data_IF_278969253268
#
_entry.id   IF_278969253268
#
_cell.length_a   1.000
_cell.length_b   1.000
_cell.length_c   1.000
_cell.angle_alpha   90.00
_cell.angle_beta   90.00
_cell.angle_gamma   90.00
#
_symmetry.space_group_name_H-M   'P 1'
#
loop_
_entity.id
_entity.type
_entity.pdbx_description
1 polymer ?
#
# COMPACT_ATOMS: atom_id res chain seq x y z
N UNK A 1 26.28 17.88 30.36
CA UNK A 1 25.57 18.35 28.74
C UNK A 1 24.29 18.05 29.15
N UNK A 2 23.66 18.95 29.05
CA UNK A 2 21.92 18.71 28.93
C UNK A 2 21.65 18.72 27.42
N UNK A 3 21.79 17.33 26.84
CA UNK A 3 20.67 17.53 25.84
C UNK A 3 18.97 17.14 25.92
N UNK A 4 19.10 18.33 24.60
CA UNK A 4 17.75 18.35 24.84
C UNK A 4 17.51 16.84 23.79
N UNK A 5 16.11 15.99 24.66
CA UNK A 5 16.12 15.27 24.89
C UNK A 5 15.18 15.35 23.37
N UNK A 6 14.11 15.90 23.12
CA UNK A 6 12.88 16.36 21.73
C UNK A 6 13.91 16.58 20.48
N UNK A 7 15.14 17.39 20.76
CA UNK A 7 15.94 17.72 19.47
C UNK A 7 16.71 16.55 19.11
N UNK A 8 17.44 15.27 19.84
CA UNK A 8 17.87 14.15 19.83
C UNK A 8 16.91 13.46 18.93
N UNK A 9 16.26 12.98 19.89
CA UNK A 9 14.79 12.25 18.76
C UNK A 9 15.03 12.92 17.41
N UNK A 10 14.44 14.04 17.23
CA UNK A 10 14.22 14.94 15.48
C UNK A 10 15.56 14.28 15.11
N UNK A 11 16.51 14.57 15.48
CA UNK A 11 17.48 14.11 14.67
C UNK A 11 18.17 12.74 14.17
N UNK A 12 17.91 12.21 15.01
CA UNK A 12 17.72 10.28 14.69
C UNK A 12 16.69 9.82 13.86
N UNK A 13 15.24 10.23 14.01
CA UNK A 13 14.40 10.04 13.06
C UNK A 13 14.32 10.80 11.85
N UNK A 14 14.30 11.68 12.11
CA UNK A 14 14.44 12.83 10.56
C UNK A 14 15.85 13.19 9.62
N UNK A 15 16.84 13.15 10.70
CA UNK A 15 18.10 13.74 10.32
C UNK A 15 18.83 12.82 9.38
N UNK A 16 18.49 11.63 9.49
CA UNK A 16 18.99 10.22 9.40
C UNK A 16 20.48 9.94 10.11
N UNK A 17 20.80 10.96 11.41
CA UNK A 17 21.56 11.22 12.00
C UNK A 17 22.10 9.38 12.25
N UNK A 18 23.57 8.59 12.44
CA UNK A 18 23.57 7.56 12.99
C UNK A 18 23.81 7.96 14.41
N UNK A 19 23.62 6.77 15.18
CA UNK A 19 24.46 6.79 16.75
C UNK A 19 26.12 7.65 16.76
N UNK A 20 27.00 7.42 15.70
CA UNK A 20 28.15 7.84 15.45
C UNK A 20 28.38 9.02 15.92
N UNK A 21 27.54 9.43 14.40
CA UNK A 21 27.18 11.11 14.25
C UNK A 21 26.52 11.46 15.70
N UNK A 22 25.55 11.18 16.29
CA UNK A 22 25.09 11.76 17.24
C UNK A 22 25.80 11.73 18.29
N UNK A 23 26.98 10.76 18.45
CA UNK A 23 27.74 10.96 19.80
C UNK A 23 29.17 11.64 19.57
N UNK A 24 29.43 12.11 18.06
CA UNK A 24 30.39 12.89 18.25
C UNK A 24 29.92 14.85 18.41
N UNK A 25 28.66 14.87 17.53
CA UNK A 25 27.92 16.04 18.04
C UNK A 25 28.05 16.11 19.33
N UNK A 26 27.21 15.39 19.85
CA UNK A 26 26.81 15.44 21.54
C UNK A 26 28.24 15.35 22.83
N UNK A 27 29.42 14.99 22.35
CA UNK A 27 30.51 15.14 22.37
C UNK A 27 30.18 13.33 23.62
N UNK A 28 29.50 12.73 23.40
CA UNK A 28 29.49 11.41 24.41
C UNK A 28 29.20 9.98 23.49
N UNK A 29 29.13 9.38 24.80
CA UNK A 29 29.33 7.84 23.85
C UNK A 29 27.98 7.51 23.31
N UNK A 30 28.55 6.57 22.49
CA UNK A 30 27.29 5.93 21.73
C UNK A 30 25.97 5.51 22.45
N UNK A 31 26.96 4.92 23.90
CA UNK A 31 25.56 4.02 24.95
C UNK A 31 24.85 5.09 25.56
N UNK A 32 25.38 6.26 25.82
CA UNK A 32 24.47 7.85 26.22
C UNK A 32 23.41 8.22 25.20
N UNK A 33 23.84 8.08 24.31
CA UNK A 33 22.76 8.53 23.06
C UNK A 33 21.82 7.44 22.86
N UNK A 34 22.16 6.10 22.82
CA UNK A 34 21.17 5.07 22.80
C UNK A 34 20.31 4.86 24.11
N UNK A 35 20.62 5.07 25.39
CA UNK A 35 20.16 4.85 26.31
C UNK A 35 18.94 6.11 26.34
N UNK A 36 19.56 7.51 25.84
CA UNK A 36 18.58 8.52 25.58
C UNK A 36 17.55 8.61 24.76
N UNK A 37 17.67 7.96 23.56
CA UNK A 37 16.90 7.66 22.53
C UNK A 37 16.10 6.28 23.16
N UNK A 38 16.34 5.32 23.62
CA UNK A 38 15.66 4.27 24.52
C UNK A 38 14.52 4.54 25.82
N UNK A 39 15.23 6.17 26.36
CA UNK A 39 14.07 6.45 27.66
C UNK A 39 13.31 7.65 27.00
N UNK A 40 13.19 8.39 25.31
CA UNK A 40 12.58 8.98 24.79
C UNK A 40 11.22 8.26 24.50
N UNK A 41 10.68 9.38 25.29
CA UNK A 41 9.10 8.68 25.14
C UNK A 41 7.87 9.59 23.64
N UNK A 42 7.96 8.54 22.76
CA UNK A 42 7.18 9.00 21.61
C UNK A 42 6.26 9.93 21.80
N UNK A 43 5.82 11.50 21.87
CA UNK A 43 4.52 12.18 22.02
C UNK A 43 3.32 11.50 21.14
N UNK A 44 2.07 10.74 21.85
CA UNK A 44 1.26 10.66 20.21
C UNK A 44 0.26 11.60 20.55
N UNK A 45 0.13 12.28 19.73
CA UNK A 45 -0.83 13.52 20.00
C UNK A 45 -2.66 12.68 19.64
N UNK A 46 -2.97 12.73 20.32
CA UNK A 46 -4.64 12.56 20.09
C UNK A 46 -5.60 13.17 18.79
N UNK A 47 -5.72 12.62 17.92
CA UNK A 47 -6.58 12.90 16.52
C UNK A 47 -8.23 13.58 16.80
N UNK A 48 -8.49 14.27 16.10
CA UNK A 48 -9.87 15.00 16.49
C UNK A 48 -10.48 13.98 15.42
N UNK A 49 -11.43 13.57 15.59
CA UNK A 49 -12.35 13.13 14.84
C UNK A 49 -13.02 14.09 13.70
N UNK A 50 -13.39 13.91 12.17
CA UNK A 50 -13.36 13.94 10.93
C UNK A 50 -13.93 13.37 10.39
N UNK A 51 -14.36 14.05 9.01
CA UNK A 51 -14.59 12.69 7.75
C UNK A 51 -13.05 12.94 7.14
N UNK A 52 -13.03 11.55 7.09
CA UNK A 52 -11.58 10.96 6.14
C UNK A 52 -11.59 9.77 5.40
N UNK A 53 -11.12 10.26 4.22
CA UNK A 53 -10.86 9.20 3.30
C UNK A 53 -9.72 8.10 3.56
N UNK A 54 -9.83 7.23 4.12
CA UNK A 54 -8.69 6.64 4.42
C UNK A 54 -8.12 5.10 3.58
N UNK A 55 -6.82 5.67 3.23
CA UNK A 55 -5.60 5.01 2.55
C UNK A 55 -5.04 3.86 3.34
N UNK A 56 -5.76 2.65 2.98
CA UNK A 56 -4.56 1.66 3.75
C UNK A 56 -3.90 0.73 3.27
N UNK A 57 -2.73 0.46 3.62
CA UNK A 57 -1.75 -0.59 3.25
C UNK A 57 -0.69 -1.03 3.85
N UNK A 58 -0.28 -2.14 3.98
CA UNK A 58 0.70 -3.05 4.87
C UNK A 58 2.67 -2.78 4.21
N UNK A 59 2.87 -2.82 4.92
CA UNK A 59 4.32 -2.82 4.46
C UNK A 59 5.75 -4.08 5.19
N UNK A 60 5.94 -4.62 5.08
CA UNK A 60 7.24 -5.53 5.83
C UNK A 60 8.78 -5.46 5.87
N UNK A 61 9.12 -5.55 6.46
CA UNK A 61 10.43 -6.13 6.88
C UNK A 61 11.01 -7.94 7.18
N UNK A 62 11.27 -8.01 6.12
CA UNK A 62 11.60 -9.37 6.19
C UNK A 62 10.47 -10.66 6.54
N UNK A 63 10.29 -11.15 6.98
CA UNK A 63 9.47 -12.10 7.28
C UNK A 63 9.21 -12.02 8.84
N UNK A 64 9.67 -11.55 9.50
CA UNK A 64 9.13 -11.29 10.88
C UNK A 64 8.26 -10.30 11.50
N UNK A 65 8.20 -8.62 10.97
CA UNK A 65 6.91 -8.36 11.09
C UNK A 65 6.74 -7.40 10.06
N UNK A 66 5.49 -6.75 9.87
CA UNK A 66 5.03 -5.97 8.84
C UNK A 66 4.33 -4.53 9.64
N UNK A 67 4.09 -3.72 9.26
CA UNK A 67 3.00 -2.47 9.92
C UNK A 67 1.99 -2.40 8.76
N UNK A 68 0.85 -2.43 8.91
CA UNK A 68 -0.56 -1.98 8.30
C UNK A 68 -0.42 -0.23 8.80
N UNK A 69 -0.95 0.24 8.42
CA UNK A 69 -1.06 1.35 7.94
C UNK A 69 -2.44 2.46 7.68
N UNK A 70 -3.35 3.06 8.53
CA UNK A 70 -4.43 3.89 7.75
C UNK A 70 -4.24 5.25 7.98
N UNK A 71 -4.18 5.90 6.72
CA UNK A 71 -3.91 7.20 6.35
C UNK A 71 -4.86 8.01 5.95
N UNK A 72 -5.09 9.22 6.33
CA UNK A 72 -6.10 10.05 5.95
C UNK A 72 -5.94 10.75 4.75
N UNK A 73 -6.30 10.52 3.50
CA UNK A 73 -6.36 10.78 2.56
C UNK A 73 -6.19 12.40 2.13
N UNK A 74 -6.75 13.00 3.03
CA UNK A 74 -7.59 14.76 2.78
C UNK A 74 -6.55 15.49 3.61
N UNK A 75 -6.34 15.20 4.97
CA UNK A 75 -5.05 15.90 5.77
C UNK A 75 -3.97 15.10 5.53
N UNK A 76 -3.62 14.20 4.84
CA UNK A 76 -2.76 13.56 5.06
C UNK A 76 -1.56 12.83 6.44
N UNK A 77 -3.39 12.87 7.60
CA UNK A 77 -1.94 12.77 8.89
C UNK A 77 -2.04 10.94 8.97
N UNK A 78 -1.29 10.54 9.51
CA UNK A 78 -1.62 9.02 9.57
C UNK A 78 -2.61 8.88 11.34
N UNK A 79 -3.73 7.95 10.87
CA UNK A 79 -4.85 7.97 11.74
C UNK A 79 -4.58 6.89 13.04
N UNK A 80 -4.04 5.71 12.54
CA UNK A 80 -3.80 4.38 12.82
C UNK A 80 -2.92 3.78 12.66
N UNK A 81 -2.32 2.36 13.16
CA UNK A 81 -1.53 1.29 12.81
C UNK A 81 -1.32 0.31 13.60
N UNK A 82 -0.95 -0.85 12.97
CA UNK A 82 -0.79 -1.94 13.82
C UNK A 82 0.14 -2.70 13.41
N UNK A 83 0.90 -3.55 14.06
CA UNK A 83 2.39 -4.50 13.90
C UNK A 83 1.61 -5.91 13.35
N UNK A 84 2.10 -6.45 12.86
CA UNK A 84 1.18 -7.44 12.03
C UNK A 84 2.48 -8.87 11.56
N UNK A 85 2.23 -10.10 11.44
CA UNK A 85 2.71 -10.85 11.48
C UNK A 85 2.64 -11.41 9.84
N UNK A 86 1.56 -11.45 9.92
CA UNK A 86 0.35 -11.63 8.53
C UNK A 86 -0.57 -10.55 8.63
N UNK A 87 -1.03 -10.31 7.24
CA UNK A 87 -1.76 -9.38 6.70
C UNK A 87 -2.90 -9.92 6.56
N UNK A 88 -4.43 -9.70 7.04
CA UNK A 88 -5.53 -10.28 7.16
C UNK A 88 -6.46 -9.40 6.94
N UNK A 89 -7.76 -10.00 6.28
CA UNK A 89 -8.77 -9.01 6.20
C UNK A 89 -9.38 -8.42 7.31
N UNK A 90 -9.29 -9.25 8.16
CA UNK A 90 -10.05 -9.00 8.87
C UNK A 90 -9.45 -7.61 10.02
N UNK A 91 -8.00 -7.59 9.72
CA UNK A 91 -7.24 -6.73 10.14
C UNK A 91 -7.49 -5.28 10.38
N UNK A 92 -7.95 -5.40 8.47
CA UNK A 92 -8.35 -3.97 8.07
C UNK A 92 -9.60 -3.68 8.15
N UNK A 93 -10.48 -4.53 8.54
CA UNK A 93 -11.95 -4.40 9.14
C UNK A 93 -11.91 -4.25 9.96
N UNK A 94 -11.35 -4.51 11.30
CA UNK A 94 -10.60 -3.93 12.65
C UNK A 94 -10.27 -2.30 12.79
N UNK A 95 -9.11 -1.98 11.90
CA UNK A 95 -9.15 -0.84 12.00
C UNK A 95 -10.08 0.40 11.25
N UNK A 96 -10.60 -0.32 10.58
CA UNK A 96 -11.62 1.05 10.07
C UNK A 96 -13.09 1.11 11.09
N UNK A 97 -13.38 0.09 11.78
CA UNK A 97 -14.31 -0.24 13.10
C UNK A 97 -13.75 0.93 13.92
N UNK A 98 -12.33 0.66 14.53
CA UNK A 98 -11.51 1.31 14.97
C UNK A 98 -11.68 2.97 15.17
N UNK A 99 -11.69 3.20 13.65
CA UNK A 99 -11.66 4.59 13.45
C UNK A 99 -13.26 5.07 13.54
N UNK A 100 -14.17 4.37 13.13
CA UNK A 100 -15.63 4.47 13.35
C UNK A 100 -15.80 4.73 14.74
N UNK A 101 -15.33 4.00 15.45
CA UNK A 101 -15.59 4.15 17.06
C UNK A 101 -14.66 5.62 17.66
N UNK A 102 -14.26 5.43 17.40
CA UNK A 102 -13.32 6.88 17.46
C UNK A 102 -14.19 8.04 16.74
N UNK A 103 -15.01 8.15 16.40
CA UNK A 103 -15.77 9.05 15.93
C UNK A 103 -15.53 10.06 14.88
N UNK A 104 -14.21 9.09 13.51
CA UNK A 104 -14.06 9.14 12.70
C UNK A 104 -15.80 9.10 11.69
N UNK A 105 -15.53 10.00 10.46
CA UNK A 105 -16.58 9.90 9.58
C UNK A 105 -15.63 8.82 8.46
N UNK A 106 -15.81 8.02 8.01
CA UNK A 106 -14.88 7.15 7.29
C UNK A 106 -15.73 7.33 5.48
N UNK A 107 -15.80 8.11 4.81
CA UNK A 107 -16.81 8.69 3.60
C UNK A 107 -15.95 7.48 2.44
N UNK A 108 -15.11 7.66 2.36
CA UNK A 108 -14.02 6.17 1.46
C UNK A 108 -13.04 5.63 1.90
N UNK A 109 -12.59 4.48 1.22
CA UNK A 109 -11.72 4.03 1.91
C UNK A 109 -10.88 3.31 0.16
N UNK A 110 -9.36 3.76 0.15
CA UNK A 110 -8.58 3.16 -0.95
C UNK A 110 -7.19 2.29 -0.42
N UNK A 111 -7.55 0.75 -0.89
CA UNK A 111 -6.77 -0.45 -0.57
C UNK A 111 -6.51 -1.23 -1.45
N UNK A 112 -5.61 -1.95 -1.55
CA UNK A 112 -5.14 -3.01 -2.63
C UNK A 112 -5.98 -4.09 -2.84
N UNK A 113 -6.07 -4.06 -3.99
CA UNK A 113 -7.27 -5.68 -4.40
C UNK A 113 -6.70 -7.01 -3.86
N UNK A 114 -6.80 -7.01 -2.35
CA UNK A 114 -6.91 -8.34 -2.10
C UNK A 114 -8.16 -9.06 -1.90
N UNK A 115 -8.59 -9.97 -2.45
CA UNK A 115 -9.46 -10.88 -2.51
C UNK A 115 -10.23 -10.94 -1.22
N UNK A 116 -11.30 -10.50 -1.25
CA UNK A 116 -12.65 -10.37 -0.11
C UNK A 116 -12.63 -9.11 0.04
N UNK A 117 -11.29 -8.16 0.35
CA UNK A 117 -11.05 -7.25 1.02
C UNK A 117 -12.16 -6.07 0.60
N UNK A 118 -12.51 -5.99 -0.93
CA UNK A 118 -12.88 -4.87 -1.61
C UNK A 118 -14.70 -5.11 -1.17
N UNK A 119 -15.09 -6.17 -1.19
CA UNK A 119 -16.50 -6.35 -0.92
C UNK A 119 -16.87 -5.87 0.98
N UNK A 120 -16.51 -6.37 1.93
CA UNK A 120 -16.12 -5.97 3.36
C UNK A 120 -16.24 -4.80 3.81
N UNK A 121 -16.86 -3.74 2.60
CA UNK A 121 -17.02 -2.53 3.16
C UNK A 121 -18.53 -2.09 2.60
N UNK A 122 -19.39 -3.06 2.79
CA UNK A 122 -21.06 -2.46 1.92
C UNK A 122 -21.62 -1.15 1.91
N UNK A 123 -21.29 -0.54 3.18
CA UNK A 123 -21.86 1.20 3.04
C UNK A 123 -20.82 1.83 2.69
N UNK A 124 -19.20 1.67 2.74
CA UNK A 124 -18.80 2.94 2.24
C UNK A 124 -17.67 2.34 0.74
N UNK A 125 -17.97 3.17 0.02
CA UNK A 125 -17.05 3.47 -1.09
C UNK A 125 -15.36 2.81 -0.96
N UNK A 126 -15.60 2.34 -1.54
CA UNK A 126 -14.28 1.00 -1.60
C UNK A 126 -13.40 1.65 -3.10
N UNK A 127 -12.36 2.35 -3.21
CA UNK A 127 -11.65 2.18 -4.42
C UNK A 127 -10.28 1.37 -4.50
N UNK A 128 -10.29 0.69 -5.38
CA UNK A 128 -9.08 -0.26 -5.57
C UNK A 128 -7.71 0.71 -6.35
N UNK A 129 -6.90 0.03 -4.98
CA UNK A 129 -5.60 1.32 -5.83
C UNK A 129 -5.29 0.72 -7.35
N UNK A 130 -4.93 1.38 -8.09
CA UNK A 130 -5.02 1.64 -9.54
C UNK A 130 -3.64 0.37 -10.23
N UNK A 131 -2.19 1.79 -8.97
CA UNK A 131 -1.18 0.92 -9.41
C UNK A 131 -0.92 -0.76 -8.87
N UNK A 132 -1.81 -1.11 -7.88
CA UNK A 132 -1.58 -2.54 -7.20
C UNK A 132 -2.20 -3.08 -8.41
N UNK A 133 -3.22 -2.64 -9.01
CA UNK A 133 -3.87 -3.24 -10.50
C UNK A 133 -2.89 -3.75 -11.40
N UNK A 134 -2.39 -2.60 -11.86
CA UNK A 134 -1.30 -2.63 -12.57
C UNK A 134 0.13 -3.77 -12.59
N UNK A 135 0.42 -3.91 -10.84
CA UNK A 135 1.27 -4.84 -10.25
C UNK A 135 1.08 -6.59 -10.25
N UNK A 136 -0.83 -6.21 -10.46
CA UNK A 136 -1.03 -7.86 -10.69
C UNK A 136 -1.05 -8.03 -12.12
N UNK A 137 -1.35 -7.41 -13.23
CA UNK A 137 -1.35 -7.49 -14.52
C UNK A 137 0.44 -8.01 -14.79
N UNK A 138 1.44 -6.88 -14.22
CA UNK A 138 2.88 -7.15 -14.62
C UNK A 138 2.92 -8.80 -13.74
N UNK A 139 2.49 -9.02 -12.45
CA UNK A 139 3.11 -10.34 -12.14
C UNK A 139 2.36 -11.69 -13.05
N UNK A 140 1.38 -11.74 -13.81
CA UNK A 140 0.68 -12.43 -14.67
C UNK A 140 1.65 -12.39 -16.10
N UNK A 141 1.93 -11.11 -16.58
CA UNK A 141 2.06 -10.90 -17.82
C UNK A 141 3.87 -11.26 -18.21
N UNK A 142 4.82 -10.43 -16.96
CA UNK A 142 5.74 -9.76 -16.64
C UNK A 142 5.82 -8.24 -17.60
N UNK A 143 6.94 -7.54 -17.31
CA UNK A 143 7.03 -6.14 -18.00
C UNK A 143 7.10 -5.93 -19.14
N UNK A 144 7.84 -7.14 -19.91
CA UNK A 144 8.27 -6.98 -21.13
C UNK A 144 7.72 -8.56 -22.05
N UNK A 145 6.30 -8.66 -22.19
CA UNK A 145 5.85 -10.13 -22.92
C UNK A 145 5.94 -10.26 -24.22
N UNK A 146 6.59 -11.39 -24.85
CA UNK A 146 6.57 -11.82 -25.70
C UNK A 146 5.61 -11.45 -26.98
N UNK A 147 4.64 -12.11 -26.41
CA UNK A 147 3.59 -12.13 -27.02
C UNK A 147 2.63 -10.74 -27.31
N UNK A 148 2.05 -11.16 -28.60
CA UNK A 148 1.56 -9.65 -29.35
C UNK A 148 0.22 -9.14 -28.29
N UNK A 149 -0.53 -10.10 -27.72
CA UNK A 149 -1.91 -10.18 -27.35
C UNK A 149 -1.61 -9.36 -25.91
N UNK A 150 -0.29 -9.72 -25.42
CA UNK A 150 -0.31 -9.30 -23.45
C UNK A 150 0.57 -8.32 -24.05
N UNK A 151 1.71 -7.69 -24.70
CA UNK A 151 2.14 -6.41 -25.31
C UNK A 151 0.91 -5.48 -25.50
N UNK A 152 0.07 -5.57 -26.23
CA UNK A 152 -1.24 -4.63 -26.56
C UNK A 152 -1.63 -4.73 -25.15
N UNK A 153 -2.13 -5.61 -24.25
CA UNK A 153 -2.56 -5.47 -23.06
C UNK A 153 -2.17 -4.57 -21.65
N UNK A 154 -0.76 -4.71 -21.91
CA UNK A 154 0.57 -3.91 -20.79
C UNK A 154 0.07 -2.16 -21.45
N UNK A 155 -0.13 -2.43 -22.75
CA UNK A 155 -0.33 -1.02 -23.37
C UNK A 155 -1.67 -0.21 -22.76
N UNK A 156 -2.86 -0.76 -22.53
CA UNK A 156 -3.93 -0.32 -22.34
C UNK A 156 -4.08 -0.05 -21.21
N UNK A 157 -3.37 -1.07 -20.09
CA UNK A 157 -3.12 -1.35 -18.43
C UNK A 157 -2.18 0.21 -17.96
N UNK A 158 -1.35 0.57 -18.95
CA UNK A 158 -0.38 1.62 -18.97
C UNK A 158 -1.54 3.03 -18.63
N UNK A 159 -2.49 3.31 -19.12
CA UNK A 159 -3.27 4.10 -19.69
C UNK A 159 -4.26 3.83 -18.57
N UNK A 160 -4.45 2.83 -17.11
CA UNK A 160 -5.46 3.26 -16.61
C UNK A 160 -5.50 3.96 -15.47
N UNK A 161 -4.18 4.49 -14.79
CA UNK A 161 -4.03 5.88 -13.78
C UNK A 161 -4.37 7.16 -14.80
N UNK A 162 -3.93 7.37 -16.00
CA UNK A 162 -4.47 8.73 -16.61
C UNK A 162 -5.45 8.88 -17.96
N UNK A 163 -6.84 8.05 -17.54
CA UNK A 163 -7.91 8.20 -18.25
C UNK A 163 -8.98 7.50 -17.57
N UNK A 164 -9.86 8.19 -18.36
CA UNK A 164 -11.23 7.85 -17.77
C UNK A 164 -12.22 6.91 -18.03
N UNK A 165 -12.99 6.74 -16.98
CA UNK A 165 -13.79 4.93 -17.23
C UNK A 165 -13.83 4.81 -18.24
N UNK A 166 -14.74 5.50 -19.47
CA UNK A 166 -15.26 5.04 -20.19
C UNK A 166 -14.32 4.63 -21.17
N UNK A 167 -13.13 5.43 -21.65
CA UNK A 167 -12.38 5.19 -22.86
C UNK A 167 -11.32 4.04 -21.95
N UNK A 168 -10.93 3.92 -20.57
CA UNK A 168 -10.23 2.53 -20.36
C UNK A 168 -11.43 1.20 -20.76
N UNK A 169 -12.21 1.16 -20.51
CA UNK A 169 -13.77 0.36 -20.53
C UNK A 169 -13.84 0.29 -22.12
N UNK A 170 -13.91 1.50 -23.06
CA UNK A 170 -13.85 1.13 -24.70
C UNK A 170 -12.61 0.64 -24.81
N UNK A 171 -10.96 1.16 -24.62
CA UNK A 171 -9.79 0.47 -25.30
C UNK A 171 -10.21 -0.83 -24.72
N UNK A 172 -10.07 -1.65 -23.47
CA UNK A 172 -10.42 -3.16 -23.03
C UNK A 172 -11.49 -3.95 -23.80
N UNK A 173 -12.37 -3.50 -23.74
CA UNK A 173 -13.69 -3.84 -25.04
C UNK A 173 -12.70 -4.26 -26.12
N UNK A 174 -12.48 -3.07 -26.89
CA UNK A 174 -11.60 -3.34 -28.04
C UNK A 174 -10.54 -4.83 -27.95
N UNK A 175 -10.03 -4.36 -27.27
CA UNK A 175 -9.11 -5.50 -26.67
C UNK A 175 -9.35 -7.02 -27.08
N UNK A 176 -10.17 -6.95 -26.00
CA UNK A 176 -10.69 -8.36 -26.29
C UNK A 176 -11.74 -8.91 -26.83
N UNK A 177 -12.04 -7.56 -28.07
CA UNK A 177 -12.99 -8.00 -29.08
C UNK A 177 -11.90 -9.01 -30.27
N UNK A 178 -10.81 -8.28 -30.25
CA UNK A 178 -9.91 -8.93 -30.85
C UNK A 178 -8.95 -10.44 -30.52
N UNK A 179 -8.65 -10.37 -29.46
CA UNK A 179 -8.09 -11.08 -28.99
C UNK A 179 -8.75 -12.42 -28.09
N UNK A 180 -10.28 -12.25 -27.60
CA UNK A 180 -11.23 -13.10 -27.24
C UNK A 180 -11.18 -14.23 -27.37
N UNK A 181 -11.26 -14.80 -28.87
CA UNK A 181 -11.22 -16.23 -29.08
C UNK A 181 -9.71 -16.67 -28.83
N UNK A 182 -8.76 -15.90 -29.42
CA UNK A 182 -7.19 -16.36 -28.65
C UNK A 182 -7.34 -16.98 -27.40
N UNK A 183 -7.94 -15.98 -26.40
CA UNK A 183 -7.91 -16.73 -24.85
C UNK A 183 -8.45 -17.44 -24.57
N UNK A 184 -9.69 -18.03 -25.39
CA UNK A 184 -10.40 -19.40 -26.08
C UNK A 184 -9.66 -20.35 -26.08
N UNK A 185 -8.50 -20.71 -27.04
CA UNK A 185 -7.58 -21.72 -27.34
C UNK A 185 -7.41 -22.28 -25.98
N UNK A 186 -7.66 -23.98 -26.51
CA UNK A 186 -7.20 -25.11 -25.57
C UNK A 186 -5.88 -25.81 -26.45
N UNK A 187 -5.35 -26.17 -24.97
CA UNK A 187 -3.94 -27.69 -25.52
C UNK A 187 -4.30 -28.72 -24.06
N UNK A 188 -3.81 -29.53 -24.88
CA UNK A 188 -4.12 -31.66 -24.14
C UNK A 188 -3.00 -31.29 -23.58
N UNK A 189 -2.78 -31.50 -22.27
CA UNK A 189 -1.90 -32.16 -21.79
C UNK A 189 -1.24 -33.78 -22.40
N UNK A 190 -0.16 -34.33 -23.27
CA UNK A 190 -0.08 -35.06 -23.45
C UNK A 190 0.27 -36.39 -22.21
N UNK A 191 0.63 -35.95 -20.96
CA UNK A 191 1.20 -36.60 -20.22
C UNK A 191 -0.77 -37.25 -19.42
N UNK A 192 -1.60 -36.06 -19.75
CA UNK A 192 -2.59 -36.78 -18.38
C UNK A 192 -4.12 -36.27 -19.43
N UNK A 193 -3.85 -36.17 -20.07
CA UNK A 193 -5.23 -36.15 -21.47
C UNK A 193 -6.10 -35.44 -20.95
N UNK A 194 -5.94 -34.16 -20.20
CA UNK A 194 -6.62 -33.29 -19.63
C UNK A 194 -6.34 -31.59 -20.24
N UNK A 195 -7.36 -31.10 -20.57
CA UNK A 195 -7.45 -29.88 -21.35
C UNK A 195 -7.19 -28.98 -20.67
N UNK A 196 -6.28 -27.76 -21.10
CA UNK A 196 -6.41 -26.70 -20.50
C UNK A 196 -6.38 -25.13 -21.27
N UNK A 197 -6.38 -24.17 -20.93
CA UNK A 197 -6.42 -23.21 -21.51
C UNK A 197 -4.67 -22.64 -22.01
N UNK A 198 -4.72 -22.53 -23.52
CA UNK A 198 -3.46 -22.15 -23.85
C UNK A 198 -2.52 -21.05 -23.00
N UNK A 199 -3.11 -19.92 -23.31
CA UNK A 199 -3.04 -18.91 -22.46
C UNK A 199 -3.41 -18.41 -20.82
N UNK A 200 -2.81 -19.68 -20.12
CA UNK A 200 -3.73 -19.10 -19.17
C UNK A 200 -3.42 -18.23 -18.07
N UNK A 201 -2.41 -17.28 -18.02
CA UNK A 201 -1.64 -16.12 -17.43
C UNK A 201 -2.44 -15.13 -18.17
N UNK A 202 -1.81 -14.82 -19.42
CA UNK A 202 -2.98 -13.79 -20.32
C UNK A 202 -4.52 -13.71 -19.57
N UNK A 203 -5.22 -14.77 -19.67
CA UNK A 203 -6.56 -14.96 -19.79
C UNK A 203 -7.09 -14.28 -18.11
N UNK A 204 -6.21 -14.63 -17.36
CA UNK A 204 -6.11 -14.23 -16.01
C UNK A 204 -5.60 -13.03 -15.71
N UNK A 205 -5.12 -12.43 -16.59
CA UNK A 205 -4.80 -10.66 -15.93
C UNK A 205 -6.16 -10.52 -16.70
N UNK A 206 -6.30 -10.37 -18.02
CA UNK A 206 -7.56 -10.01 -18.27
C UNK A 206 -9.09 -9.62 -17.29
N UNK A 207 -9.34 -11.10 -17.03
CA UNK A 207 -10.18 -11.27 -15.95
C UNK A 207 -9.69 -10.63 -14.53
N UNK A 208 -8.83 -10.79 -13.88
CA UNK A 208 -8.37 -9.28 -13.32
C UNK A 208 -8.87 -8.06 -13.32
N UNK A 209 -8.46 -7.44 -14.55
CA UNK A 209 -9.01 -6.68 -14.69
C UNK A 209 -10.65 -6.34 -14.73
N UNK A 210 -11.03 -6.95 -15.53
CA UNK A 210 -12.69 -7.20 -15.50
C UNK A 210 -13.39 -6.90 -14.03
N UNK A 211 -13.10 -8.19 -13.37
CA UNK A 211 -13.71 -8.13 -12.44
C UNK A 211 -13.02 -7.43 -11.05
N UNK A 212 -12.32 -6.51 -11.48
CA UNK A 212 -12.26 -4.88 -10.32
C UNK A 212 -12.54 -3.73 -11.14
N UNK A 213 -12.68 -3.79 -12.33
CA UNK A 213 -13.51 -2.43 -13.01
C UNK A 213 -14.32 -1.31 -12.53
N UNK A 214 -14.97 -2.37 -11.42
CA UNK A 214 -16.19 -1.34 -10.68
C UNK A 214 -15.36 -0.58 -9.36
N UNK A 215 -14.15 -1.33 -8.93
CA UNK A 215 -13.59 -0.97 -7.72
C UNK A 215 -12.59 0.19 -8.57
N UNK A 216 -11.91 -0.25 -9.30
CA UNK A 216 -10.88 0.97 -9.91
C UNK A 216 -11.37 2.59 -10.64
N UNK A 217 -12.73 2.20 -10.94
CA UNK A 217 -13.17 3.83 -11.16
C UNK A 217 -14.37 4.23 -9.78
N UNK A 218 -14.50 3.69 -8.73
CA UNK A 218 -15.24 4.46 -7.66
C UNK A 218 -14.60 5.36 -7.56
N UNK A 219 -13.60 5.81 -7.93
CA UNK A 219 -13.03 7.55 -7.73
C UNK A 219 -13.88 8.16 -8.64
N UNK A 220 -13.55 8.03 -10.02
CA UNK A 220 -14.65 8.24 -10.79
C UNK A 220 -15.65 8.20 -10.87
N UNK A 221 -16.66 7.38 -10.69
CA UNK A 221 -18.44 7.30 -10.04
C UNK A 221 -19.01 8.06 -9.19
N UNK A 222 -17.84 8.58 -8.20
CA UNK A 222 -17.80 9.75 -6.88
C UNK A 222 -17.19 10.50 -7.12
N UNK A 223 -16.96 11.15 -8.00
CA UNK A 223 -16.05 12.45 -8.23
C UNK A 223 -15.99 13.78 -7.29
N UNK A 224 -17.24 14.02 -5.99
CA UNK A 224 -17.81 14.61 -4.86
C UNK A 224 -16.99 14.41 -4.25
N UNK A 225 -16.36 13.16 -4.05
CA UNK A 225 -15.76 12.66 -2.06
C UNK A 225 -14.34 12.55 -3.14
N UNK A 226 -13.48 13.08 -4.03
CA UNK A 226 -12.86 13.59 -4.37
C UNK A 226 -11.37 12.64 -3.44
N UNK A 227 -11.96 10.81 -3.95
CA UNK A 227 -11.31 9.89 -3.79
C UNK A 227 -9.96 9.65 -4.93
N UNK A 228 -8.72 9.13 -3.84
CA UNK A 228 -7.67 9.15 -4.38
C UNK A 228 -7.91 7.71 -5.15
N UNK A 229 -7.32 7.71 -6.92
CA UNK A 229 -7.23 6.36 -7.69
C UNK A 229 -6.06 5.62 -7.27
N UNK A 230 -5.26 5.89 -5.87
CA UNK A 230 -4.20 5.23 -5.66
C UNK A 230 -3.86 5.44 -4.33
N UNK A 231 -2.92 4.68 -3.72
CA UNK A 231 -2.31 4.44 -2.58
C UNK A 231 -0.94 5.14 -2.66
N UNK A 232 -0.82 6.05 -3.36
CA UNK A 232 0.81 6.92 -3.48
C UNK A 232 1.33 7.12 -1.93
N UNK A 233 0.23 7.99 -1.38
CA UNK A 233 0.78 8.85 -0.59
C UNK A 233 1.14 8.14 0.84
N UNK A 234 0.43 6.91 1.20
CA UNK A 234 1.09 5.34 1.90
C UNK A 234 2.68 5.10 1.16
N UNK A 235 2.34 5.01 -0.17
CA UNK A 235 3.62 3.95 -0.47
C UNK A 235 5.10 4.77 -0.32
N UNK A 236 4.79 6.24 -0.70
CA UNK A 236 6.38 7.17 -0.64
C UNK A 236 6.61 7.50 0.97
N UNK A 237 5.43 7.08 1.53
CA UNK A 237 5.80 7.08 3.18
C UNK A 237 6.27 6.06 3.82
N UNK A 238 5.99 4.77 3.32
CA UNK A 238 6.91 3.35 3.53
C UNK A 238 7.73 3.64 3.35
N UNK A 239 8.34 4.21 1.44
CA UNK A 239 9.97 4.22 1.07
C UNK A 239 10.31 5.27 1.90
N UNK A 240 9.86 6.14 2.38
CA UNK A 240 10.85 7.04 3.36
C UNK A 240 11.48 6.83 4.76
N UNK A 241 10.12 5.61 5.07
CA UNK A 241 10.60 5.50 6.50
C UNK A 241 11.54 3.92 6.31
N UNK A 242 11.48 3.25 5.31
CA UNK A 242 12.54 2.03 5.13
C UNK A 242 13.74 2.46 4.36
N UNK A 243 13.73 3.38 3.98
CA UNK A 243 14.87 4.57 3.34
C UNK A 243 15.73 5.14 5.27
N UNK A 244 14.87 5.71 5.95
CA UNK A 244 15.73 6.25 7.20
C UNK A 244 15.62 4.95 8.25
N UNK A 245 15.09 4.11 8.01
CA UNK A 245 15.65 3.16 8.95
C UNK A 245 17.08 1.73 8.13
N UNK A 246 16.69 2.12 6.96
CA UNK A 246 18.33 1.64 6.79
C UNK A 246 19.73 2.10 6.74
N UNK A 247 19.88 3.56 7.16
CA UNK A 247 20.80 4.13 8.10
C UNK A 247 21.21 3.62 9.20
N UNK A 248 20.43 2.90 9.90
CA UNK A 248 19.96 2.57 11.59
C UNK A 248 19.95 0.72 11.20
N UNK A 249 21.02 0.17 10.41
CA UNK A 249 21.24 -1.18 10.23
C UNK A 249 21.43 -1.58 11.65
N UNK A 250 20.67 -3.29 12.05
CA UNK A 250 21.41 -4.11 12.96
C UNK A 250 20.50 -3.75 14.44
N UNK A 251 19.68 -2.71 14.46
CA UNK A 251 18.50 -2.25 15.01
C UNK A 251 17.81 -3.87 15.66
N UNK A 252 17.63 -4.19 16.96
CA UNK A 252 16.79 -5.11 17.90
C UNK A 252 15.47 -4.37 16.56
N UNK A 253 14.58 -5.83 17.31
CA UNK A 253 12.88 -5.39 16.81
C UNK A 253 12.40 -4.16 17.29
N UNK A 254 12.55 -4.08 18.90
CA UNK A 254 12.00 -3.17 19.90
C UNK A 254 12.12 -1.89 19.48
N UNK A 255 13.70 -1.79 19.09
CA UNK A 255 14.20 -0.47 18.68
C UNK A 255 13.43 0.01 17.19
N UNK A 256 13.50 -0.53 16.02
CA UNK A 256 13.00 -0.69 14.97
C UNK A 256 11.60 -0.18 15.13
N UNK A 257 10.56 -1.04 15.89
CA UNK A 257 8.96 -0.42 16.48
C UNK A 257 8.89 0.70 16.95
N UNK A 258 10.07 0.93 17.45
CA UNK A 258 9.83 2.43 18.34
C UNK A 258 10.27 4.11 17.72
N UNK A 259 11.39 3.41 16.79
CA UNK A 259 11.82 4.49 15.41
C UNK A 259 10.69 4.74 14.77
N UNK A 260 9.72 3.19 14.24
CA UNK A 260 8.11 3.18 13.78
C UNK A 260 7.29 4.13 14.31
N UNK A 261 7.24 4.16 15.64
CA UNK A 261 6.07 4.73 16.43
C UNK A 261 6.67 6.02 16.56
N UNK A 262 7.76 6.64 16.57
CA UNK A 262 7.90 8.12 16.34
C UNK A 262 7.98 8.58 14.98
N UNK A 263 8.16 7.99 14.10
CA UNK A 263 8.15 8.21 12.64
C UNK A 263 6.61 8.30 12.19
N UNK A 264 6.22 7.65 12.51
CA UNK A 264 4.80 7.69 11.76
C UNK A 264 3.78 8.29 12.99
N UNK A 265 3.46 8.55 14.30
CA UNK A 265 3.33 9.45 15.04
C UNK A 265 1.50 9.10 15.14
N UNK A 266 1.60 7.91 14.87
CA UNK A 266 0.30 7.08 14.27
C UNK A 266 -0.72 6.25 15.82
#
# INVERSE_FOLDING_TARGET
MNIDEDLLWEEYVKGKQTYAQLAEKYRCSIRTIQRKLDNYSVKKQLKTARKVIVLMDTTYWGREFGVMLFKDAITKENLLKYYVKNETNALYIKGIQELISKGFEVIAIVCDGRKGLLQSFNDIPVQMCQFHQKAIIVRYLTKNPKLPAAQELIKVVNLLTNTDKESFEGILGLWHEKWGDFLKERSINPLTGRTHYTHKKLRSAYRSLKNNLSWLFTWYNKIELNIPNTTNAIDGHFADLKNKLRNHNGLSLERKKKFIDGFLKA
#
